data_IF_212303472713
#
_entry.id   IF_212303472713
#
_cell.length_a   1.000
_cell.length_b   1.000
_cell.length_c   1.000
_cell.angle_alpha   90.00
_cell.angle_beta   90.00
_cell.angle_gamma   90.00
#
_symmetry.space_group_name_H-M   'P 1'
#
loop_
_entity.id
_entity.type
_entity.pdbx_description
1 polymer ?
#
# COMPACT_ATOMS: atom_id res chain seq x y z
N UNK A 1 -6.21 71.88 15.91
CA UNK A 1 -6.15 72.76 14.65
C UNK A 1 -4.59 72.25 14.64
N UNK A 2 -4.67 71.51 13.23
CA UNK A 2 -2.88 71.68 12.41
C UNK A 2 -3.10 70.83 11.41
N UNK A 3 -3.07 71.70 10.29
CA UNK A 3 -2.39 71.28 8.85
C UNK A 3 -2.45 70.24 8.30
N UNK A 4 -3.83 69.79 7.22
CA UNK A 4 -3.55 68.84 6.11
C UNK A 4 -1.91 69.26 5.40
N UNK A 5 -1.06 68.62 5.27
CA UNK A 5 -0.24 68.91 3.41
C UNK A 5 -0.42 67.69 2.81
N UNK A 6 -0.82 68.21 1.90
CA UNK A 6 -1.43 67.06 0.90
C UNK A 6 -0.02 67.02 -0.59
N UNK A 7 0.85 65.60 -0.52
CA UNK A 7 1.83 66.04 -1.31
C UNK A 7 1.31 64.86 -2.47
N UNK A 8 1.13 65.40 -3.62
CA UNK A 8 1.51 64.83 -5.21
C UNK A 8 2.77 64.29 -5.42
N UNK A 9 2.84 63.20 -5.09
CA UNK A 9 4.11 62.18 -6.00
C UNK A 9 3.86 61.28 -6.71
N UNK A 10 4.23 61.95 -8.13
CA UNK A 10 4.32 61.02 -9.22
C UNK A 10 4.88 59.38 -9.25
N UNK A 11 3.78 58.76 -9.81
CA UNK A 11 3.53 57.27 -9.81
C UNK A 11 5.22 56.83 -11.07
N UNK A 12 6.11 56.41 -10.59
CA UNK A 12 6.95 55.47 -10.80
C UNK A 12 6.89 54.40 -10.58
N UNK A 13 6.28 53.46 -11.76
CA UNK A 13 5.91 52.15 -11.53
C UNK A 13 6.82 51.44 -11.80
N UNK A 14 7.35 50.95 -10.01
CA UNK A 14 8.68 49.73 -10.32
C UNK A 14 7.57 48.57 -10.60
N UNK A 15 7.86 48.16 -11.40
CA UNK A 15 6.85 46.39 -11.58
C UNK A 15 7.98 45.53 -10.60
N UNK A 16 7.64 45.76 -9.69
CA UNK A 16 7.82 44.62 -8.47
C UNK A 16 7.33 43.10 -8.23
N UNK A 17 7.97 42.56 -9.00
CA UNK A 17 7.86 40.87 -8.42
C UNK A 17 6.69 40.54 -7.60
N UNK A 18 5.91 39.76 -8.06
CA UNK A 18 5.02 38.63 -7.81
C UNK A 18 4.83 37.65 -8.72
N UNK A 19 6.09 36.51 -9.00
CA UNK A 19 6.02 35.35 -9.18
C UNK A 19 4.96 34.70 -8.78
N UNK A 20 3.64 34.90 -9.21
CA UNK A 20 2.68 33.44 -9.04
C UNK A 20 3.26 32.64 -9.54
N UNK A 21 4.10 32.22 -8.88
CA UNK A 21 4.26 30.33 -9.37
C UNK A 21 3.10 30.10 -8.17
N UNK A 22 1.94 29.53 -8.76
CA UNK A 22 0.63 28.65 -9.00
C UNK A 22 1.29 27.29 -8.45
N UNK A 23 1.36 26.98 -7.09
CA UNK A 23 1.49 25.69 -6.68
C UNK A 23 0.74 24.75 -7.61
N UNK A 24 1.42 24.20 -8.36
CA UNK A 24 1.18 23.02 -9.25
C UNK A 24 0.63 21.63 -8.26
N UNK A 25 -0.61 22.11 -7.34
CA UNK A 25 -0.70 20.82 -6.67
C UNK A 25 -1.38 19.72 -7.23
N UNK A 26 -0.39 18.56 -7.53
CA UNK A 26 -0.57 17.17 -8.12
C UNK A 26 -2.07 16.68 -7.85
N UNK A 27 -2.69 17.01 -7.96
CA UNK A 27 -4.12 15.86 -8.28
C UNK A 27 -3.72 14.22 -8.19
N UNK A 28 -4.06 13.76 -7.03
CA UNK A 28 -3.79 11.91 -7.24
C UNK A 28 -4.89 11.71 -8.39
N UNK A 29 -4.22 11.24 -9.28
CA UNK A 29 -5.19 10.31 -10.63
C UNK A 29 -6.67 9.13 -9.49
N UNK A 30 -7.61 9.36 -9.63
CA UNK A 30 -8.79 8.53 -8.98
C UNK A 30 -8.96 7.13 -9.56
N UNK A 31 -8.44 7.42 -10.96
CA UNK A 31 -8.90 6.00 -11.96
C UNK A 31 -7.78 4.92 -11.54
N UNK A 32 -6.44 5.46 -11.50
CA UNK A 32 -5.52 4.58 -11.09
C UNK A 32 -5.45 4.45 -9.59
N UNK A 33 -5.77 4.72 -8.81
CA UNK A 33 -6.24 4.30 -7.31
C UNK A 33 -7.35 2.98 -7.38
N UNK A 34 -8.47 3.14 -8.27
CA UNK A 34 -9.27 2.63 -8.23
C UNK A 34 -8.84 1.13 -8.74
N UNK A 35 -8.18 1.61 -9.91
CA UNK A 35 -7.63 0.27 -10.56
C UNK A 35 -6.46 -0.52 -9.64
N UNK A 36 -5.59 0.56 -8.82
CA UNK A 36 -4.78 -0.93 -7.70
C UNK A 36 -5.79 -1.40 -6.50
N UNK A 37 -6.85 -0.75 -6.35
CA UNK A 37 -7.49 -1.32 -5.44
C UNK A 37 -8.12 -2.40 -5.57
N UNK A 38 -7.94 -2.65 -7.19
CA UNK A 38 -9.24 -4.38 -7.46
C UNK A 38 -8.05 -5.24 -8.20
N UNK A 39 -7.08 -5.04 -8.43
CA UNK A 39 -5.74 -6.38 -9.03
C UNK A 39 -5.23 -6.40 -8.00
N UNK A 40 -5.08 -5.87 -6.72
CA UNK A 40 -4.37 -6.23 -6.05
C UNK A 40 -3.18 -5.70 -6.18
N UNK A 41 -2.02 -5.39 -4.83
CA UNK A 41 -0.73 -4.77 -5.25
C UNK A 41 0.13 -5.58 -4.61
N UNK A 42 1.75 -5.33 -5.28
CA UNK A 42 2.73 -5.80 -5.28
C UNK A 42 4.21 -5.05 -5.01
N UNK A 43 4.75 -4.74 -4.11
CA UNK A 43 5.84 -3.98 -4.37
C UNK A 43 7.15 -4.54 -3.48
N UNK A 44 8.12 -4.28 -3.58
CA UNK A 44 9.56 -4.40 -3.12
C UNK A 44 10.02 -3.58 -2.26
N UNK A 45 9.62 -4.11 -1.02
CA UNK A 45 10.38 -3.25 -0.12
C UNK A 45 12.30 -2.91 0.03
N UNK A 46 12.44 -4.28 -0.16
CA UNK A 46 14.16 -4.52 -0.75
C UNK A 46 14.38 -5.58 -1.06
N UNK A 47 15.36 -5.63 -1.53
CA UNK A 47 16.03 -7.14 -1.82
C UNK A 47 15.85 -8.20 -0.95
N UNK A 48 16.37 -7.05 0.51
CA UNK A 48 16.76 -8.01 1.84
C UNK A 48 15.48 -8.54 2.24
N UNK A 49 14.22 -8.15 1.70
CA UNK A 49 12.88 -8.80 2.71
C UNK A 49 12.29 -10.01 2.24
N UNK A 50 13.62 -11.13 1.44
CA UNK A 50 12.71 -12.06 0.71
C UNK A 50 11.66 -12.04 0.04
N UNK A 51 11.21 -11.14 -0.49
CA UNK A 51 10.33 -11.19 -1.46
C UNK A 51 9.25 -9.74 -1.49
N UNK A 52 8.56 -9.36 -2.49
CA UNK A 52 7.76 -8.50 -2.10
C UNK A 52 6.73 -8.76 -1.53
N UNK A 53 6.14 -7.52 -0.71
CA UNK A 53 4.86 -7.36 0.26
C UNK A 53 3.89 -7.65 -0.80
N UNK A 54 2.83 -8.32 -0.28
CA UNK A 54 1.82 -8.71 -1.37
C UNK A 54 0.24 -8.00 -0.57
N UNK A 55 -0.32 -6.97 -1.33
CA UNK A 55 -1.76 -6.77 -1.21
C UNK A 55 -2.77 -7.30 -2.01
N UNK A 56 -3.68 -8.40 -1.08
CA UNK A 56 -4.31 -9.07 -2.55
C UNK A 56 -5.60 -8.19 -2.56
N UNK A 57 -6.28 -8.68 -3.73
CA UNK A 57 -7.42 -7.89 -3.58
C UNK A 57 -9.41 -8.97 -3.74
N UNK A 58 -8.79 -10.34 -4.00
CA UNK A 58 -10.22 -10.93 -4.49
C UNK A 58 -9.19 -12.28 -3.48
N UNK A 59 -10.67 -13.31 -3.06
CA UNK A 59 -11.95 -12.73 -3.02
C UNK A 59 -12.39 -11.20 -2.46
N UNK A 60 -11.50 -11.15 -1.09
CA UNK A 60 -11.60 -9.87 -0.59
C UNK A 60 -10.87 -8.55 -0.78
N UNK A 61 -11.18 -7.37 -0.99
CA UNK A 61 -10.05 -6.32 -0.88
C UNK A 61 -9.33 -5.95 0.47
N UNK A 62 -7.54 -6.16 0.18
CA UNK A 62 -7.19 -5.35 1.06
C UNK A 62 -6.78 -6.95 2.28
N UNK A 63 -6.15 -7.40 2.31
CA UNK A 63 -5.16 -8.65 2.50
C UNK A 63 -3.61 -8.34 2.16
N UNK A 64 -3.12 -8.07 3.44
CA UNK A 64 -1.80 -8.09 3.76
C UNK A 64 -1.25 -9.22 3.99
N UNK A 65 -0.04 -9.72 3.04
CA UNK A 65 0.97 -11.18 3.43
C UNK A 65 2.42 -9.87 3.65
N UNK A 66 3.02 -10.09 4.30
CA UNK A 66 4.55 -9.49 4.32
C UNK A 66 5.54 -10.71 4.25
N UNK A 67 6.36 -10.44 3.26
CA UNK A 67 7.29 -11.44 3.19
C UNK A 67 8.34 -11.41 4.15
N UNK A 68 8.68 -10.03 4.50
CA UNK A 68 9.77 -9.32 5.25
C UNK A 68 9.21 -10.34 6.80
N UNK A 69 8.37 -10.32 7.18
CA UNK A 69 8.22 -10.60 8.61
C UNK A 69 8.30 -12.50 8.42
N UNK A 70 7.72 -12.94 7.42
CA UNK A 70 7.55 -14.54 7.34
C UNK A 70 8.92 -15.39 6.85
N UNK A 71 9.65 -14.12 5.80
CA UNK A 71 11.18 -14.90 5.63
C UNK A 71 12.21 -14.11 6.40
N UNK A 72 12.07 -12.77 6.19
CA UNK A 72 13.04 -12.65 6.99
C UNK A 72 12.88 -12.10 8.89
N UNK A 73 12.23 -11.77 9.61
CA UNK A 73 11.84 -11.80 10.94
C UNK A 73 11.63 -13.09 11.48
N UNK A 74 10.63 -14.20 10.93
CA UNK A 74 10.71 -15.40 11.40
C UNK A 74 11.41 -16.53 10.66
N UNK A 75 11.84 -15.87 10.17
CA UNK A 75 13.36 -16.89 9.21
C UNK A 75 12.83 -17.75 8.24
N UNK A 76 11.77 -18.08 8.36
CA UNK A 76 10.90 -19.20 7.50
C UNK A 76 12.27 -19.24 6.11
N UNK A 77 12.27 -20.65 5.33
CA UNK A 77 12.81 -21.08 4.16
C UNK A 77 11.48 -20.59 3.78
N UNK A 78 12.55 -20.07 1.86
CA UNK A 78 11.64 -20.00 0.61
C UNK A 78 10.71 -21.71 0.23
N UNK A 79 11.04 -22.50 0.61
CA UNK A 79 10.85 -24.06 0.34
C UNK A 79 9.76 -24.30 1.30
N UNK A 80 9.93 -23.46 2.51
CA UNK A 80 8.77 -23.63 3.27
C UNK A 80 7.22 -23.35 2.88
N UNK A 81 7.39 -21.99 2.08
CA UNK A 81 6.41 -21.50 0.94
C UNK A 81 5.95 -21.96 -0.39
N UNK A 82 7.30 -21.88 -0.83
CA UNK A 82 7.12 -21.99 -2.12
C UNK A 82 7.98 -23.56 -3.16
N UNK A 83 7.75 -24.42 -4.18
CA UNK A 83 5.76 -24.10 -4.71
C UNK A 83 5.08 -24.73 -4.10
N UNK A 84 5.22 -25.27 -2.74
CA UNK A 84 3.92 -26.16 -2.45
C UNK A 84 2.61 -25.38 -1.75
N UNK A 85 2.94 -24.31 -0.96
CA UNK A 85 1.84 -24.13 -0.40
C UNK A 85 1.39 -22.84 -1.24
N UNK A 86 2.17 -22.08 -2.23
CA UNK A 86 2.17 -20.63 -2.59
C UNK A 86 3.33 -21.07 -4.14
N UNK A 87 2.56 -20.92 -5.37
CA UNK A 87 3.35 -20.22 -6.93
C UNK A 87 4.50 -18.77 -6.32
N UNK A 88 5.35 -19.16 -7.02
CA UNK A 88 6.63 -17.87 -7.19
C UNK A 88 6.24 -17.28 -7.79
N UNK A 89 4.44 -16.31 -7.79
CA UNK A 89 4.28 -15.65 -8.54
C UNK A 89 3.00 -14.81 -7.91
N UNK A 90 3.27 -13.95 -7.50
CA UNK A 90 2.66 -12.78 -6.79
C UNK A 90 1.12 -12.78 -7.29
N UNK A 91 -0.09 -12.54 -6.52
CA UNK A 91 -1.34 -12.39 -6.88
C UNK A 91 -1.56 -13.95 -7.74
N UNK A 92 -1.16 -14.73 -8.00
CA UNK A 92 -1.61 -16.10 -8.52
C UNK A 92 -2.89 -16.84 -7.85
N UNK A 93 -2.53 -16.74 -6.83
CA UNK A 93 -4.11 -17.51 -5.84
C UNK A 93 -4.73 -17.25 -5.65
N UNK A 94 -4.99 -15.66 -5.76
CA UNK A 94 -6.38 -14.96 -6.21
C UNK A 94 -7.09 -15.36 -7.44
N UNK A 95 -6.40 -15.89 -8.09
CA UNK A 95 -7.18 -16.01 -9.49
C UNK A 95 -8.07 -17.45 -9.04
N UNK A 96 -7.67 -18.50 -8.29
CA UNK A 96 -8.26 -19.44 -7.95
C UNK A 96 -9.41 -19.37 -7.05
N UNK A 97 -10.61 -20.24 -6.98
CA UNK A 97 -11.85 -19.96 -6.80
C UNK A 97 -12.02 -20.39 -5.30
N UNK A 98 -10.94 -21.57 -5.39
CA UNK A 98 -11.11 -22.29 -3.32
C UNK A 98 -9.54 -21.08 -2.51
N UNK A 99 -9.15 -20.24 -3.35
CA UNK A 99 -8.61 -18.99 -2.54
C UNK A 99 -9.28 -18.34 -1.38
N UNK A 100 -10.03 -19.08 -0.30
CA UNK A 100 -10.92 -18.28 0.37
C UNK A 100 -11.26 -18.98 1.76
N UNK A 101 -11.64 -18.45 2.60
CA UNK A 101 -11.73 -18.46 4.23
C UNK A 101 -11.54 -20.46 4.31
N UNK A 102 -12.57 -20.69 3.66
CA UNK A 102 -13.08 -22.16 3.97
C UNK A 102 -11.99 -23.46 3.63
N UNK A 103 -10.80 -22.89 2.65
CA UNK A 103 -9.84 -23.68 2.02
C UNK A 103 -9.27 -23.21 3.31
N UNK A 104 -9.03 -22.43 3.61
CA UNK A 104 -7.76 -21.86 4.97
C UNK A 104 -7.82 -22.81 5.78
N UNK A 105 -9.32 -22.77 6.55
CA UNK A 105 -9.55 -23.91 7.42
C UNK A 105 -9.42 -25.12 7.03
N UNK A 106 -9.25 -25.98 6.16
CA UNK A 106 -8.94 -26.88 5.68
C UNK A 106 -7.33 -27.31 5.02
N UNK A 107 -6.59 -26.63 6.04
CA UNK A 107 -5.36 -26.43 5.84
C UNK A 107 -4.58 -25.64 4.43
N UNK A 108 -4.95 -25.31 3.66
CA UNK A 108 -4.61 -24.36 2.55
C UNK A 108 -4.21 -22.93 2.72
N UNK A 109 -2.88 -22.46 2.04
CA UNK A 109 -2.71 -21.51 1.70
C UNK A 109 -2.08 -20.88 3.08
N UNK A 110 -2.57 -19.92 4.00
CA UNK A 110 -2.17 -19.21 4.82
C UNK A 110 -2.56 -20.16 6.18
N UNK A 111 -3.50 -20.91 5.69
CA UNK A 111 -4.35 -22.16 6.63
C UNK A 111 -3.53 -23.19 7.18
N UNK A 112 -2.12 -23.47 5.98
CA UNK A 112 -1.29 -24.57 6.61
C UNK A 112 -0.65 -24.45 7.85
N UNK A 113 -0.44 -22.95 8.11
CA UNK A 113 0.54 -22.40 9.29
C UNK A 113 -0.41 -21.62 10.28
N UNK A 114 -1.60 -20.85 9.86
CA UNK A 114 -2.78 -20.45 10.74
C UNK A 114 -3.47 -21.09 11.05
N UNK A 115 -3.33 -22.58 11.47
CA UNK A 115 -4.57 -23.19 11.90
C UNK A 115 -4.42 -23.37 13.43
N UNK A 116 -4.06 -22.23 14.23
CA UNK A 116 -4.60 -22.81 15.68
C UNK A 116 -3.02 -23.63 16.54
N UNK A 117 -2.47 -24.02 15.63
CA UNK A 117 -1.15 -24.82 16.33
C UNK A 117 0.00 -24.17 15.94
N UNK A 118 0.63 -24.11 14.42
CA UNK A 118 1.67 -23.26 14.09
C UNK A 118 1.50 -21.77 14.14
N UNK A 119 0.66 -21.29 14.36
CA UNK A 119 0.51 -19.59 14.52
C UNK A 119 -1.02 -19.83 14.57
N UNK A 120 -1.71 -18.41 15.14
CA UNK A 120 -2.60 -18.06 15.49
C UNK A 120 -4.04 -18.25 14.12
N UNK A 121 -5.21 -19.20 14.94
CA UNK A 121 -5.89 -19.48 13.65
C UNK A 121 -6.70 -18.54 12.94
N UNK A 122 -6.72 -18.66 11.76
CA UNK A 122 -7.06 -17.50 10.73
C UNK A 122 -8.48 -17.18 11.07
N UNK A 123 -9.53 -17.45 11.69
CA UNK A 123 -10.97 -17.43 12.41
C UNK A 123 -11.02 -16.52 13.89
N UNK A 124 -9.74 -16.06 13.95
CA UNK A 124 -9.44 -15.62 15.53
C UNK A 124 -8.88 -14.16 15.50
N UNK A 125 -8.41 -14.14 14.37
CA UNK A 125 -7.70 -12.25 14.44
C UNK A 125 -7.97 -11.65 13.05
N UNK A 126 -8.72 -11.83 12.50
CA UNK A 126 -8.90 -11.21 11.28
C UNK A 126 -8.76 -9.90 11.18
N UNK A 127 -8.43 -8.57 11.56
CA UNK A 127 -7.85 -7.49 11.03
C UNK A 127 -6.27 -7.81 11.32
N UNK A 128 -5.43 -8.49 11.65
CA UNK A 128 -4.22 -8.71 11.03
C UNK A 128 -3.61 -9.23 9.78
N UNK A 129 -4.86 -9.61 8.87
CA UNK A 129 -4.62 -9.87 7.52
C UNK A 129 -5.30 -9.05 6.44
N UNK A 130 -6.71 -8.57 7.45
CA UNK A 130 -7.79 -7.79 6.39
C UNK A 130 -7.51 -7.14 7.00
N UNK A 131 -6.77 -5.55 6.05
CA UNK A 131 -6.38 -4.06 6.28
C UNK A 131 -7.60 -3.38 6.02
N UNK A 132 -8.68 -3.73 5.01
CA UNK A 132 -9.73 -2.93 4.51
C UNK A 132 -9.41 -2.37 3.63
N UNK A 133 -10.49 -1.37 3.18
CA UNK A 133 -10.36 -0.19 2.05
C UNK A 133 -9.58 0.93 2.40
N UNK A 134 -9.70 1.13 3.91
CA UNK A 134 -8.36 2.32 4.41
C UNK A 134 -7.30 1.57 4.72
N UNK A 135 -6.69 0.72 5.23
CA UNK A 135 -5.60 0.17 5.14
C UNK A 135 -5.27 0.05 3.63
N UNK A 136 -5.79 -0.56 2.58
CA UNK A 136 -4.91 -0.53 1.40
C UNK A 136 -5.02 1.09 0.76
N UNK A 137 -5.67 1.89 1.28
CA UNK A 137 -5.56 2.96 0.92
C UNK A 137 -4.30 3.61 0.94
N UNK A 138 -3.91 3.72 2.42
CA UNK A 138 -2.70 4.06 3.28
C UNK A 138 -1.43 3.27 2.93
N UNK A 139 -1.46 2.35 1.98
CA UNK A 139 -0.63 1.24 1.89
C UNK A 139 -0.19 1.65 -0.16
N UNK A 140 -0.76 2.33 -1.06
CA UNK A 140 -0.89 2.63 -2.04
C UNK A 140 -0.28 3.78 -1.80
N UNK A 141 -0.38 4.88 -0.68
CA UNK A 141 -0.22 6.22 -1.00
C UNK A 141 1.57 6.08 -0.22
N UNK A 142 1.60 5.15 0.38
CA UNK A 142 3.17 4.53 0.87
C UNK A 142 4.13 4.24 -0.66
N UNK A 143 3.28 3.41 -1.17
CA UNK A 143 3.82 3.42 -2.77
C UNK A 143 4.36 4.37 -3.13
N UNK A 144 3.45 5.04 -3.51
CA UNK A 144 3.47 6.42 -4.42
C UNK A 144 4.74 7.72 -4.00
N UNK A 145 4.98 7.05 -2.11
CA UNK A 145 5.76 8.45 -2.13
C UNK A 145 7.26 7.66 -1.68
N UNK A 146 7.70 6.03 -1.96
CA UNK A 146 8.90 5.35 -2.10
C UNK A 146 9.29 5.80 -3.39
N UNK A 147 8.58 5.39 -4.77
CA UNK A 147 8.92 6.21 -5.87
C UNK A 147 9.66 7.36 -6.45
N UNK A 148 9.12 8.29 -5.58
CA UNK A 148 9.36 9.62 -5.60
C UNK A 148 10.61 9.70 -4.68
N UNK A 149 11.20 9.25 -3.98
CA UNK A 149 12.17 9.26 -3.47
C UNK A 149 13.34 8.42 -3.91
N UNK A 150 13.40 7.66 -4.98
CA UNK A 150 14.20 6.95 -6.42
C UNK A 150 14.56 7.72 -7.20
#
# INVERSE_FOLDING_TARGET
MRKVKIFVGTLTLLLGVVSLAYVSEKKENPSKEAELLNQGVVYMESEEAGGPEIVYAKPVRGVLFSHKYHAKELGLSCESCHSGIFEMQALKSQENPDFNMEALYKGKYCGACHNGQSAFASNTKCANCHIGVKGMKEYIKKLAVSEKKK
#
